data_IF_255372373834
#
_entry.id   IF_255372373834
#
_cell.length_a   1.000
_cell.length_b   1.000
_cell.length_c   1.000
_cell.angle_alpha   90.00
_cell.angle_beta   90.00
_cell.angle_gamma   90.00
#
_symmetry.space_group_name_H-M   'P 1'
#
loop_
_entity.id
_entity.type
_entity.pdbx_description
1 polymer ?
#
# COMPACT_ATOMS: atom_id res chain seq x y z
N UNK A 1 -14.06 -95.69 10.21
CA UNK A 1 -12.89 -95.13 9.39
C UNK A 1 -12.81 -93.61 9.27
N UNK A 2 -11.94 -92.83 10.45
CA UNK A 2 -10.46 -92.50 9.71
C UNK A 2 -10.76 -91.63 8.98
N UNK A 3 -10.30 -90.00 9.61
CA UNK A 3 -8.62 -89.77 10.59
C UNK A 3 -9.20 -88.47 11.34
N UNK A 4 -9.12 -88.42 12.63
CA UNK A 4 -8.38 -87.54 13.37
C UNK A 4 -6.90 -86.98 13.04
N UNK A 5 -7.04 -85.83 13.12
CA UNK A 5 -5.99 -85.12 13.38
C UNK A 5 -5.35 -83.92 14.32
N UNK A 6 -5.75 -84.26 15.40
CA UNK A 6 -5.28 -83.21 16.70
C UNK A 6 -3.55 -82.97 16.93
N UNK A 7 -3.87 -81.28 16.88
CA UNK A 7 -2.28 -80.91 17.85
C UNK A 7 -2.66 -79.60 18.17
N UNK A 8 -2.79 -79.73 19.54
CA UNK A 8 -2.10 -78.64 20.61
C UNK A 8 -2.77 -76.93 20.63
N UNK A 9 -3.42 -76.76 21.61
CA UNK A 9 -3.51 -75.44 22.04
C UNK A 9 -1.68 -74.98 22.52
N UNK A 10 -1.67 -73.93 22.16
CA UNK A 10 -1.31 -72.47 22.78
C UNK A 10 -2.18 -70.74 22.96
N UNK A 11 -2.80 -70.90 24.14
CA UNK A 11 -2.92 -69.44 24.05
C UNK A 11 -2.02 -68.59 24.84
N UNK A 12 -1.94 -67.30 24.50
CA UNK A 12 -2.08 -65.91 25.52
C UNK A 12 -3.07 -65.14 24.78
N UNK A 13 -3.81 -64.67 25.61
CA UNK A 13 -4.63 -63.37 25.66
C UNK A 13 -4.16 -61.88 26.07
N UNK A 14 -4.45 -61.23 25.75
CA UNK A 14 -4.36 -59.99 24.97
C UNK A 14 -4.06 -58.65 25.34
N UNK A 15 -3.16 -58.51 23.94
CA UNK A 15 -3.31 -56.50 24.44
C UNK A 15 -3.47 -56.33 22.63
N UNK A 16 -4.03 -55.38 22.24
CA UNK A 16 -4.78 -54.07 23.17
C UNK A 16 -5.38 -53.30 21.86
N UNK A 17 -6.73 -52.88 22.27
CA UNK A 17 -7.33 -51.84 21.81
C UNK A 17 -7.21 -51.31 19.89
N UNK A 18 -8.07 -51.83 19.39
CA UNK A 18 -8.73 -50.92 18.35
C UNK A 18 -9.55 -51.07 17.30
N UNK A 19 -11.32 -51.65 17.77
CA UNK A 19 -11.84 -51.19 16.88
C UNK A 19 -12.89 -49.56 16.84
N UNK A 20 -12.20 -49.09 15.85
CA UNK A 20 -12.94 -47.86 15.21
C UNK A 20 -13.58 -48.28 14.41
N UNK A 21 -15.48 -48.11 14.77
CA UNK A 21 -16.11 -48.28 14.00
C UNK A 21 -16.45 -46.92 13.60
N UNK A 22 -15.98 -45.85 12.82
CA UNK A 22 -16.06 -44.79 12.13
C UNK A 22 -17.73 -44.52 11.01
N UNK A 23 -18.29 -44.16 11.48
CA UNK A 23 -20.29 -43.66 10.65
C UNK A 23 -19.30 -41.76 9.79
N UNK A 24 -18.84 -42.35 8.82
CA UNK A 24 -18.59 -40.94 7.84
C UNK A 24 -19.78 -41.16 7.38
N UNK A 25 -20.33 -40.30 6.55
CA UNK A 25 -21.28 -40.25 5.65
C UNK A 25 -20.41 -40.27 4.01
N UNK A 26 -20.65 -41.05 3.55
CA UNK A 26 -20.31 -40.58 2.13
C UNK A 26 -19.94 -39.49 1.57
N UNK A 27 -18.70 -38.93 1.33
CA UNK A 27 -18.52 -37.56 0.69
C UNK A 27 -19.54 -37.54 -0.27
N UNK A 28 -20.06 -36.02 -0.10
CA UNK A 28 -21.20 -35.53 -1.34
C UNK A 28 -20.07 -35.13 -2.81
N UNK A 29 -20.67 -35.04 -4.17
CA UNK A 29 -19.64 -35.31 -5.01
C UNK A 29 -19.63 -33.82 -5.17
N UNK A 30 -18.18 -33.18 -4.87
CA UNK A 30 -17.74 -31.86 -5.26
C UNK A 30 -18.95 -31.15 -5.98
N UNK A 31 -19.58 -30.17 -6.17
CA UNK A 31 -19.64 -29.37 -7.13
C UNK A 31 -18.43 -28.72 -8.34
N UNK A 32 -18.31 -29.55 -9.46
CA UNK A 32 -16.73 -28.75 -10.16
C UNK A 32 -16.69 -27.42 -9.85
N UNK A 33 -15.30 -26.80 -9.45
CA UNK A 33 -14.82 -26.21 -8.78
C UNK A 33 -14.80 -24.67 -10.33
N UNK A 34 -15.19 -23.65 -10.56
CA UNK A 34 -16.10 -23.07 -11.41
C UNK A 34 -14.60 -23.09 -12.60
N UNK A 35 -15.02 -23.71 -13.69
CA UNK A 35 -13.97 -23.58 -14.73
C UNK A 35 -13.34 -22.28 -14.78
N UNK A 36 -12.00 -22.32 -14.95
CA UNK A 36 -10.81 -21.56 -14.89
C UNK A 36 -11.36 -20.43 -15.86
N UNK A 37 -11.94 -19.35 -15.71
CA UNK A 37 -12.42 -17.91 -16.40
C UNK A 37 -11.32 -17.63 -17.54
N UNK A 38 -11.70 -17.61 -18.55
CA UNK A 38 -10.56 -16.95 -19.56
C UNK A 38 -9.77 -16.07 -19.25
N UNK A 39 -8.87 -16.13 -19.41
CA UNK A 39 -7.89 -14.82 -18.96
C UNK A 39 -8.24 -13.71 -19.78
N UNK A 40 -8.96 -12.38 -18.75
CA UNK A 40 -9.70 -11.46 -19.76
C UNK A 40 -8.55 -10.45 -19.49
N UNK A 41 -7.10 -10.55 -19.09
CA UNK A 41 -6.09 -9.65 -19.45
C UNK A 41 -6.21 -8.69 -17.83
N UNK A 42 -7.70 -8.91 -17.43
CA UNK A 42 -8.15 -8.37 -15.75
C UNK A 42 -7.08 -7.87 -14.84
N UNK A 43 -6.42 -7.54 -13.98
CA UNK A 43 -6.25 -8.05 -12.60
C UNK A 43 -6.28 -9.02 -12.00
N UNK A 44 -6.33 -10.04 -11.47
CA UNK A 44 -7.70 -11.17 -11.12
C UNK A 44 -7.36 -10.76 -9.37
N UNK A 45 -6.82 -10.07 -9.04
CA UNK A 45 -6.80 -9.35 -7.38
C UNK A 45 -7.71 -7.84 -7.56
N UNK A 46 -8.31 -7.40 -8.67
CA UNK A 46 -9.45 -6.41 -8.64
C UNK A 46 -10.82 -6.80 -9.23
N UNK A 47 -11.65 -5.77 -8.18
CA UNK A 47 -13.00 -5.46 -8.90
C UNK A 47 -12.75 -5.62 -10.03
N UNK A 48 -13.50 -5.95 -10.82
CA UNK A 48 -14.08 -6.24 -12.23
C UNK A 48 -14.90 -4.59 -12.15
N UNK A 49 -16.07 -4.05 -11.62
CA UNK A 49 -16.27 -3.21 -11.19
C UNK A 49 -16.02 -2.13 -10.76
N UNK A 50 -15.75 -1.06 -10.81
CA UNK A 50 -15.45 0.32 -10.26
C UNK A 50 -15.47 1.29 -10.87
N UNK A 51 -15.14 2.60 -10.28
CA UNK A 51 -14.84 4.16 -10.85
C UNK A 51 -14.03 3.80 -11.42
N UNK A 52 -14.01 4.72 -12.98
CA UNK A 52 -13.20 4.47 -14.12
C UNK A 52 -12.21 6.08 -13.84
N UNK A 53 -11.44 6.38 -14.81
CA UNK A 53 -10.66 7.11 -14.37
C UNK A 53 -11.25 8.30 -15.40
N UNK A 54 -12.59 8.23 -16.49
CA UNK A 54 -12.75 9.32 -16.65
C UNK A 54 -13.98 9.89 -15.90
N UNK A 55 -13.89 9.12 -14.88
CA UNK A 55 -15.28 9.82 -13.64
C UNK A 55 -14.64 10.59 -12.90
N UNK A 56 -13.26 10.64 -13.11
CA UNK A 56 -12.54 11.84 -11.63
C UNK A 56 -12.64 13.15 -12.51
N UNK A 57 -12.85 13.84 -13.60
CA UNK A 57 -12.82 14.66 -14.27
C UNK A 57 -13.75 15.68 -13.67
N UNK A 58 -14.73 15.34 -13.04
CA UNK A 58 -15.67 15.94 -12.40
C UNK A 58 -15.58 15.55 -10.71
N UNK A 59 -14.90 15.41 -9.75
CA UNK A 59 -15.42 14.34 -8.49
C UNK A 59 -14.77 15.33 -7.56
N UNK A 60 -13.92 16.41 -7.45
CA UNK A 60 -13.05 17.63 -6.76
C UNK A 60 -13.64 18.54 -6.95
N UNK A 61 -13.94 19.17 -5.06
CA UNK A 61 -14.63 20.82 -5.18
C UNK A 61 -13.86 21.62 -5.66
N UNK A 62 -15.05 22.49 -6.39
CA UNK A 62 -14.39 23.96 -7.04
C UNK A 62 -14.07 25.07 -6.39
N UNK A 63 -14.61 24.77 -4.91
CA UNK A 63 -14.86 26.07 -4.00
C UNK A 63 -13.47 26.05 -2.95
N UNK A 64 -12.73 26.88 -3.28
CA UNK A 64 -11.14 26.63 -2.53
C UNK A 64 -11.25 26.47 -1.02
N UNK A 65 -11.84 26.91 -0.75
CA UNK A 65 -11.79 26.10 1.28
C UNK A 65 -12.28 25.19 1.52
N UNK A 66 -13.02 24.54 0.51
CA UNK A 66 -13.46 22.95 0.77
C UNK A 66 -12.97 22.22 0.45
N UNK A 67 -12.11 22.50 -0.78
CA UNK A 67 -11.07 21.54 -1.54
C UNK A 67 -9.88 21.72 -0.59
N UNK A 68 -9.20 23.16 0.00
CA UNK A 68 -8.58 23.37 1.31
C UNK A 68 -8.77 22.04 2.58
N UNK A 69 -9.82 22.11 2.57
CA UNK A 69 -10.43 21.40 4.03
C UNK A 69 -9.96 19.54 3.78
N UNK A 70 -10.41 19.24 2.40
CA UNK A 70 -10.31 17.97 1.75
C UNK A 70 -8.92 17.11 1.78
N UNK A 71 -7.92 18.56 1.02
CA UNK A 71 -6.81 18.34 0.88
C UNK A 71 -6.05 18.44 2.07
N UNK A 72 -6.16 18.84 3.46
CA UNK A 72 -5.46 18.99 4.50
C UNK A 72 -5.32 17.96 5.91
N UNK A 73 -6.79 16.82 4.99
CA UNK A 73 -6.72 15.47 5.69
C UNK A 73 -5.98 14.58 5.54
N UNK A 74 -5.44 15.01 3.97
CA UNK A 74 -4.42 13.78 3.43
C UNK A 74 -2.95 14.22 4.50
N UNK A 75 -2.76 12.85 5.06
CA UNK A 75 -1.91 12.59 5.76
C UNK A 75 -0.17 13.34 5.10
N UNK A 76 0.20 13.06 3.85
CA UNK A 76 1.13 13.87 3.37
C UNK A 76 0.98 14.87 3.13
N UNK A 77 0.04 15.72 2.52
CA UNK A 77 -0.54 17.39 3.14
C UNK A 77 0.23 17.84 4.25
N UNK A 78 -0.79 17.43 5.45
CA UNK A 78 -0.57 17.66 6.59
C UNK A 78 1.26 17.39 7.46
N UNK A 79 1.77 16.61 7.02
CA UNK A 79 3.09 15.96 7.39
C UNK A 79 4.02 17.11 6.68
N UNK A 80 3.77 17.45 5.01
CA UNK A 80 4.70 18.09 4.85
C UNK A 80 4.68 20.00 5.22
N UNK A 81 3.20 19.96 5.77
CA UNK A 81 3.28 21.38 6.36
C UNK A 81 4.16 21.30 7.74
N UNK A 82 3.35 20.13 8.72
CA UNK A 82 4.30 19.82 9.56
C UNK A 82 5.81 19.69 9.88
N UNK A 83 6.25 19.37 8.41
CA UNK A 83 7.70 19.27 7.91
C UNK A 83 8.91 20.91 7.98
N UNK A 84 7.41 21.84 7.37
CA UNK A 84 8.28 22.94 6.92
C UNK A 84 8.09 23.88 8.77
N UNK A 85 7.45 23.40 9.32
CA UNK A 85 6.86 24.51 10.57
C UNK A 85 7.95 23.82 11.49
N UNK A 86 8.55 22.62 11.07
CA UNK A 86 9.85 22.11 11.92
C UNK A 86 10.90 22.47 11.97
N UNK A 87 11.25 22.59 10.26
CA UNK A 87 12.92 23.40 9.93
C UNK A 87 12.16 24.88 10.24
N UNK A 88 11.52 25.50 10.15
CA UNK A 88 11.54 26.70 10.87
C UNK A 88 12.46 27.69 9.67
N UNK A 89 13.72 28.39 10.72
CA UNK A 89 14.61 29.15 10.20
C UNK A 89 16.07 27.82 9.25
N UNK A 90 15.77 26.54 9.47
CA UNK A 90 16.88 26.25 9.35
C UNK A 90 17.19 24.90 10.51
N UNK A 91 17.93 23.57 9.39
CA UNK A 91 18.27 23.14 11.36
C UNK A 91 19.58 22.27 10.44
N UNK A 92 20.44 21.86 11.54
CA UNK A 92 21.36 20.93 10.96
C UNK A 92 21.27 19.77 10.39
N UNK A 93 22.16 19.06 9.22
CA UNK A 93 22.26 17.61 9.15
C UNK A 93 23.40 17.66 9.47
N UNK A 94 23.13 15.66 9.93
CA UNK A 94 24.76 15.20 9.66
C UNK A 94 25.05 14.71 8.50
N UNK A 95 26.47 14.12 8.78
CA UNK A 95 26.98 13.76 7.69
C UNK A 95 26.69 13.09 6.72
N UNK A 96 25.86 12.25 6.46
CA UNK A 96 24.97 11.37 5.82
C UNK A 96 23.24 12.29 5.47
N UNK A 97 23.39 13.57 5.59
CA UNK A 97 22.54 14.24 4.71
C UNK A 97 21.09 14.42 5.62
N UNK A 98 20.99 13.58 7.28
CA UNK A 98 19.47 13.40 7.65
C UNK A 98 19.39 14.41 8.93
N UNK A 99 18.48 14.43 9.35
CA UNK A 99 18.25 15.33 10.45
C UNK A 99 18.82 14.44 12.18
N UNK A 100 19.31 15.25 12.84
CA UNK A 100 19.52 14.11 13.66
C UNK A 100 18.46 13.20 14.47
N UNK A 101 18.59 12.13 15.22
CA UNK A 101 17.99 11.53 15.75
C UNK A 101 16.93 12.32 16.58
N UNK A 102 17.72 13.31 17.83
CA UNK A 102 16.56 14.17 18.53
C UNK A 102 15.46 14.80 18.00
N UNK A 103 15.74 15.29 16.72
CA UNK A 103 15.07 16.05 15.98
C UNK A 103 13.99 15.34 14.93
N UNK A 104 14.34 14.11 14.60
CA UNK A 104 13.65 12.77 13.93
C UNK A 104 12.38 12.67 14.90
N UNK A 105 12.78 12.56 16.10
CA UNK A 105 11.74 12.17 17.21
C UNK A 105 10.79 13.19 17.25
N UNK A 106 11.26 14.27 17.69
CA UNK A 106 10.13 15.44 17.75
C UNK A 106 9.64 15.64 16.53
N UNK A 107 9.92 15.32 15.05
CA UNK A 107 8.89 15.59 14.11
C UNK A 107 8.11 14.58 14.10
N UNK A 108 8.71 13.13 14.54
CA UNK A 108 7.76 11.93 14.71
C UNK A 108 6.15 12.24 15.53
N UNK A 109 6.65 12.83 16.77
CA UNK A 109 6.04 13.35 18.18
C UNK A 109 4.81 14.19 17.16
N UNK A 110 5.36 15.39 16.70
CA UNK A 110 4.58 16.40 15.95
C UNK A 110 3.35 15.90 14.83
N UNK A 111 3.80 14.67 14.10
CA UNK A 111 3.47 14.49 13.33
C UNK A 111 2.33 12.80 13.34
N UNK A 112 2.46 12.82 15.12
CA UNK A 112 1.39 12.11 15.48
C UNK A 112 1.98 10.54 14.66
N UNK A 113 3.05 9.90 14.58
CA UNK A 113 3.35 8.62 14.45
C UNK A 113 3.58 7.98 15.38
N UNK A 114 2.95 6.93 15.81
CA UNK A 114 2.95 5.53 16.45
C UNK A 114 4.18 4.90 15.79
N UNK A 115 5.25 5.49 16.46
CA UNK A 115 6.79 4.60 16.12
C UNK A 115 6.55 2.83 16.72
N UNK A 116 5.61 2.67 17.35
CA UNK A 116 6.04 1.75 18.69
C UNK A 116 7.58 2.07 19.57
N UNK A 117 7.94 1.28 20.17
CA UNK A 117 9.12 1.58 21.04
C UNK A 117 10.52 1.08 20.22
N UNK A 118 10.05 0.82 19.10
CA UNK A 118 11.56 1.42 17.78
C UNK A 118 12.52 1.80 18.08
N UNK A 119 13.87 1.14 17.78
CA UNK A 119 14.71 2.58 17.80
C UNK A 119 15.13 2.68 16.70
N UNK A 120 14.64 4.45 16.72
CA UNK A 120 14.79 4.43 15.65
C UNK A 120 16.14 4.71 15.13
N UNK A 121 16.78 4.31 13.71
CA UNK A 121 17.71 4.14 13.29
C UNK A 121 17.89 5.07 11.96
N UNK A 122 16.99 5.41 11.38
CA UNK A 122 17.15 6.43 10.46
C UNK A 122 15.71 7.20 9.87
N UNK A 123 15.67 8.64 9.49
CA UNK A 123 14.97 9.27 8.81
C UNK A 123 14.48 8.56 7.66
N UNK A 124 15.09 7.55 7.04
CA UNK A 124 15.13 6.59 5.73
C UNK A 124 14.27 6.14 5.75
N UNK A 125 13.85 5.16 7.20
CA UNK A 125 13.10 4.24 7.09
C UNK A 125 11.80 4.53 7.50
N UNK A 126 11.78 5.68 8.29
CA UNK A 126 10.07 6.26 7.86
C UNK A 126 9.44 7.27 6.80
N UNK A 127 9.05 6.59 6.03
CA UNK A 127 7.69 6.46 4.97
C UNK A 127 6.89 7.91 5.20
N UNK A 128 6.24 8.20 6.05
CA UNK A 128 5.77 9.39 6.41
C UNK A 128 6.57 10.70 6.74
N UNK A 129 7.71 10.50 6.71
CA UNK A 129 8.87 11.86 6.82
C UNK A 129 8.90 11.81 5.46
N UNK A 130 9.90 10.55 4.80
CA UNK A 130 10.91 10.79 3.60
C UNK A 130 9.76 11.13 2.00
N UNK A 131 8.59 10.96 2.43
CA UNK A 131 7.89 10.95 0.99
C UNK A 131 7.87 12.70 1.23
N UNK A 132 7.35 13.45 2.20
CA UNK A 132 6.95 14.55 2.30
C UNK A 132 8.26 15.12 2.53
N UNK A 133 8.78 15.32 2.70
CA UNK A 133 10.50 15.30 2.60
C UNK A 133 11.23 15.70 1.36
N UNK A 134 10.87 14.54 0.33
CA UNK A 134 11.37 14.17 -0.85
C UNK A 134 10.27 15.03 -2.37
N UNK A 135 8.87 15.53 -1.68
CA UNK A 135 8.42 16.49 -2.27
C UNK A 135 8.29 17.74 -1.84
N UNK A 136 9.18 18.09 -0.75
CA UNK A 136 9.59 19.62 -0.31
C UNK A 136 10.54 20.03 -0.78
N UNK A 137 12.05 18.96 -0.99
CA UNK A 137 12.86 19.01 -1.70
C UNK A 137 12.52 19.38 -3.92
N UNK A 138 12.24 18.40 -3.86
CA UNK A 138 11.75 18.58 -5.09
C UNK A 138 11.00 19.70 -5.73
N UNK A 139 9.96 20.12 -5.07
CA UNK A 139 9.44 21.63 -5.11
C UNK A 139 10.10 22.87 -4.44
N UNK A 140 10.85 22.78 -4.12
CA UNK A 140 11.94 23.79 -3.43
C UNK A 140 11.54 24.72 -2.65
N UNK A 141 10.69 24.15 -1.79
CA UNK A 141 10.13 24.73 -0.60
C UNK A 141 11.34 24.33 0.45
N UNK A 142 11.79 23.15 0.47
CA UNK A 142 13.05 22.75 1.75
C UNK A 142 14.39 22.99 0.39
N UNK A 143 15.84 23.50 0.71
CA UNK A 143 17.01 23.73 0.56
C UNK A 143 18.02 23.22 1.11
N UNK A 144 19.08 22.34 0.49
CA UNK A 144 20.48 21.75 1.30
C UNK A 144 21.19 22.36 0.97
N UNK A 145 21.77 23.41 2.16
CA UNK A 145 22.86 24.17 1.49
C UNK A 145 23.79 24.38 3.14
N UNK A 146 25.07 24.37 2.97
CA UNK A 146 25.74 24.05 3.52
C UNK A 146 26.09 23.28 5.12
N UNK A 147 25.77 22.08 4.98
CA UNK A 147 25.15 21.05 5.61
C UNK A 147 24.26 21.41 6.83
N UNK A 148 23.19 22.40 5.93
CA UNK A 148 21.89 22.44 6.82
C UNK A 148 20.47 22.26 5.71
N UNK A 149 19.53 21.91 6.34
CA UNK A 149 18.10 21.90 5.76
C UNK A 149 17.85 23.40 5.87
N UNK A 150 17.06 24.46 5.07
CA UNK A 150 16.14 25.79 5.18
C UNK A 150 15.26 25.69 4.27
N UNK A 151 14.30 26.27 4.95
CA UNK A 151 13.29 26.98 3.73
C UNK A 151 13.29 27.50 2.63
N UNK A 152 13.14 27.38 1.25
CA UNK A 152 13.34 27.63 0.09
C UNK A 152 11.65 28.54 -0.48
N UNK A 153 12.12 29.74 -1.45
CA UNK A 153 10.86 30.15 -1.80
C UNK A 153 9.50 29.07 -2.17
N UNK A 154 9.83 27.64 -2.77
CA UNK A 154 9.19 26.76 -3.51
C UNK A 154 8.51 27.33 -4.52
N UNK A 155 7.93 26.52 -5.63
CA UNK A 155 7.24 26.68 -7.02
C UNK A 155 5.80 27.37 -6.86
N UNK A 156 5.35 27.09 -5.67
CA UNK A 156 3.88 27.97 -5.25
C UNK A 156 4.15 28.64 -3.72
N UNK A 157 3.55 29.28 -3.77
CA UNK A 157 3.73 29.72 -1.91
C UNK A 157 3.12 28.99 -0.98
N UNK A 158 3.86 28.09 0.48
CA UNK A 158 3.38 27.38 0.80
C UNK A 158 2.34 28.45 2.50
N UNK A 159 1.27 28.74 2.25
CA UNK A 159 0.54 29.36 2.75
C UNK A 159 -0.45 28.67 3.60
N UNK A 160 -0.47 29.18 5.01
CA UNK A 160 -1.69 28.71 5.85
C UNK A 160 -3.18 28.52 5.07
N UNK A 161 -3.69 27.39 5.20
CA UNK A 161 -5.26 27.51 4.81
C UNK A 161 -5.96 28.15 5.19
N UNK A 162 -5.62 28.81 6.72
CA UNK A 162 -6.91 29.58 7.24
C UNK A 162 -6.77 31.12 6.17
N UNK A 163 -5.31 31.59 6.34
CA UNK A 163 -5.22 32.78 5.50
C UNK A 163 -5.59 32.69 3.93
N UNK A 164 -4.92 31.82 3.34
CA UNK A 164 -4.82 31.94 1.81
C UNK A 164 -5.48 30.27 1.46
N UNK A 165 -6.17 29.84 1.64
CA UNK A 165 -6.96 28.62 0.79
C UNK A 165 -7.02 28.01 -0.73
N UNK A 166 -6.98 29.14 -1.39
CA UNK A 166 -6.23 28.69 -2.98
C UNK A 166 -4.75 29.13 -3.04
N UNK A 167 -3.79 29.08 -2.17
CA UNK A 167 -2.96 28.97 -1.94
C UNK A 167 -1.82 27.78 -1.21
N UNK A 168 -2.99 27.61 -0.35
CA UNK A 168 -2.51 26.40 0.51
C UNK A 168 -3.03 25.41 -0.70
N UNK A 169 -4.01 25.07 -1.26
CA UNK A 169 -4.76 23.79 -2.29
C UNK A 169 -3.62 23.66 -3.22
N UNK A 170 -2.94 24.77 -4.14
CA UNK A 170 -1.91 24.90 -4.59
C UNK A 170 -1.08 23.90 -4.33
N UNK A 171 -0.19 24.30 -3.12
CA UNK A 171 0.79 24.05 -2.52
C UNK A 171 0.47 22.26 -2.73
N UNK A 172 -0.36 21.86 -1.69
CA UNK A 172 -1.37 20.63 -1.41
C UNK A 172 -0.93 19.76 -2.83
N UNK A 173 -1.91 20.50 -3.65
CA UNK A 173 -1.64 19.53 -5.21
C UNK A 173 -0.72 19.29 -5.44
N UNK A 174 0.45 20.29 -5.92
CA UNK A 174 1.60 20.03 -6.06
C UNK A 174 2.46 19.31 -5.85
N UNK A 175 2.39 19.45 -3.85
CA UNK A 175 3.12 18.15 -3.09
C UNK A 175 2.72 16.87 -3.64
N UNK A 176 1.43 16.58 -3.81
CA UNK A 176 1.25 15.25 -3.98
C UNK A 176 1.44 14.96 -5.51
N UNK A 177 1.60 15.63 -6.72
CA UNK A 177 1.75 15.40 -7.73
C UNK A 177 3.60 14.85 -7.92
N UNK A 178 4.27 15.57 -7.09
CA UNK A 178 5.60 16.03 -6.95
C UNK A 178 6.46 14.36 -5.95
N UNK A 179 5.19 13.99 -5.33
CA UNK A 179 5.97 12.84 -4.65
C UNK A 179 5.80 11.72 -5.76
N UNK A 180 4.29 11.70 -6.19
CA UNK A 180 4.39 10.58 -7.66
C UNK A 180 5.41 10.66 -8.35
N UNK A 181 5.41 11.62 -8.92
CA UNK A 181 6.48 12.07 -10.12
C UNK A 181 7.91 11.49 -9.50
N UNK A 182 7.94 11.44 -8.55
CA UNK A 182 9.42 11.32 -7.92
C UNK A 182 9.29 9.73 -7.76
N UNK A 183 8.60 8.92 -6.99
CA UNK A 183 8.53 7.75 -7.06
C UNK A 183 8.37 6.99 -8.20
N UNK A 184 7.82 7.59 -9.52
CA UNK A 184 7.65 7.19 -10.78
C UNK A 184 9.12 7.03 -11.14
N UNK A 185 9.99 8.21 -10.85
CA UNK A 185 11.41 8.15 -11.89
C UNK A 185 12.23 7.61 -10.66
N UNK A 186 11.63 7.25 -9.77
CA UNK A 186 12.89 6.12 -8.71
C UNK A 186 12.25 4.72 -9.09
N UNK A 187 13.79 3.85 -9.05
CA UNK A 187 13.56 2.43 -9.21
C UNK A 187 12.87 1.65 -7.82
N UNK A 188 12.13 0.54 -7.75
CA UNK A 188 11.46 0.21 -6.75
C UNK A 188 12.25 -0.10 -5.41
N UNK A 189 13.72 -0.54 -6.08
CA UNK A 189 14.53 -0.19 -4.79
C UNK A 189 15.02 1.06 -3.65
N UNK A 190 14.48 1.87 -4.73
CA UNK A 190 15.44 2.88 -4.19
C UNK A 190 13.83 3.69 -3.52
N UNK A 191 12.52 3.26 -3.23
CA UNK A 191 11.64 3.44 -2.89
C UNK A 191 10.83 4.13 -3.72
N UNK A 192 11.09 4.19 -4.81
CA UNK A 192 10.05 4.54 -6.21
C UNK A 192 8.84 3.33 -6.16
N UNK A 193 7.78 3.36 -6.64
CA UNK A 193 6.90 2.83 -7.91
C UNK A 193 7.07 1.81 -9.05
N UNK A 194 6.88 0.90 -9.08
CA UNK A 194 6.83 0.15 -10.19
C UNK A 194 6.14 0.82 -11.66
N UNK A 195 5.41 1.41 -11.23
CA UNK A 195 4.67 2.43 -11.74
C UNK A 195 3.32 2.23 -13.25
N UNK A 196 2.95 0.82 -13.17
CA UNK A 196 2.36 0.39 -13.70
C UNK A 196 0.34 0.63 -14.39
N UNK A 197 0.07 -0.39 -15.14
CA UNK A 197 -1.30 -0.36 -15.25
C UNK A 197 -1.98 -0.42 -14.22
N UNK A 198 -1.58 -1.62 -13.66
CA UNK A 198 -1.99 -2.22 -12.71
C UNK A 198 -2.12 -1.78 -11.16
N UNK A 199 -1.37 -0.72 -10.99
CA UNK A 199 -1.30 -0.20 -9.96
C UNK A 199 -1.99 0.76 -9.50
N UNK A 200 -2.23 1.96 -10.78
CA UNK A 200 -3.12 2.91 -11.34
C UNK A 200 -4.89 2.48 -10.89
N UNK A 201 -4.98 1.35 -11.70
CA UNK A 201 -6.27 0.31 -11.92
C UNK A 201 -6.78 0.46 -10.43
N UNK A 202 -5.51 -0.18 -9.38
CA UNK A 202 -5.77 -0.34 -7.86
C UNK A 202 -6.04 0.73 -7.29
N UNK A 203 -6.07 1.71 -7.37
CA UNK A 203 -5.83 3.18 -6.79
C UNK A 203 -7.39 3.50 -6.91
N UNK A 204 -8.07 3.61 -8.22
CA UNK A 204 -9.35 3.60 -8.53
C UNK A 204 -10.17 2.55 -7.59
N UNK A 205 -9.57 1.43 -7.36
CA UNK A 205 -10.55 0.95 -6.49
C UNK A 205 -10.46 1.28 -4.90
N UNK A 206 -9.39 2.31 -4.28
CA UNK A 206 -9.19 2.61 -3.24
C UNK A 206 -10.52 3.43 -2.37
N UNK A 207 -11.07 4.12 -3.63
CA UNK A 207 -12.15 5.72 -2.74
C UNK A 207 -13.51 4.81 -2.85
N UNK A 208 -13.90 3.66 -3.38
CA UNK A 208 -14.63 2.60 -2.71
C UNK A 208 -15.10 3.13 -1.25
N UNK A 209 -16.92 2.78 -1.40
CA UNK A 209 -17.26 2.91 0.23
C UNK A 209 -16.64 1.96 1.12
N UNK A 210 -16.17 0.66 0.66
CA UNK A 210 -15.74 -0.38 1.70
C UNK A 210 -14.00 -0.22 1.32
N UNK A 211 -13.33 0.33 0.55
CA UNK A 211 -11.84 0.61 0.35
C UNK A 211 -11.67 -0.60 -0.59
N UNK A 212 -10.44 -0.42 -1.15
CA UNK A 212 -10.20 -2.11 -1.63
C UNK A 212 -9.15 -2.67 -1.04
N UNK A 213 -10.06 -4.19 -1.15
CA UNK A 213 -9.38 -5.09 -0.09
C UNK A 213 -8.84 -6.09 -1.11
N UNK A 214 -7.00 -6.84 -0.28
CA UNK A 214 -6.15 -7.09 -1.17
C UNK A 214 -6.25 -8.66 0.01
N UNK A 215 -5.63 -9.71 -0.91
CA UNK A 215 -5.05 -10.09 0.26
C UNK A 215 -3.61 -9.78 0.96
N UNK A 216 -3.39 -10.27 2.31
CA UNK A 216 -2.68 -9.63 3.07
C UNK A 216 -1.10 -10.00 2.46
N UNK A 217 -0.87 -11.17 1.62
CA UNK A 217 0.25 -11.95 1.34
C UNK A 217 -0.12 -12.49 0.07
N UNK A 218 0.74 -13.21 -0.60
CA UNK A 218 0.38 -14.04 -1.94
C UNK A 218 0.14 -14.96 -1.37
N UNK A 219 0.96 -15.93 -0.37
CA UNK A 219 0.67 -16.86 0.17
C UNK A 219 -0.71 -17.17 0.64
N UNK A 220 -1.41 -16.10 1.19
CA UNK A 220 -3.04 -16.72 1.72
C UNK A 220 -3.59 -16.55 0.15
N UNK A 221 -3.33 -15.32 -0.91
CA UNK A 221 -4.07 -15.63 -2.03
C UNK A 221 -4.13 -16.96 -3.21
N UNK A 222 -2.63 -17.64 -2.61
CA UNK A 222 -2.53 -19.06 -3.08
C UNK A 222 -3.18 -19.99 -1.94
N UNK A 223 -3.09 -19.86 -0.92
CA UNK A 223 -3.68 -20.85 0.29
C UNK A 223 -5.27 -21.36 -0.47
N UNK A 224 -5.81 -20.04 -0.38
CA UNK A 224 -7.29 -19.55 -0.89
C UNK A 224 -7.57 -20.17 -2.28
N UNK A 225 -6.73 -20.45 -3.45
CA UNK A 225 -6.72 -20.92 -4.55
C UNK A 225 -7.16 -19.24 -5.22
N UNK A 226 -7.42 -18.26 -5.43
CA UNK A 226 -7.75 -17.50 -5.72
C UNK A 226 -6.48 -16.80 -7.29
N UNK A 227 -5.40 -17.51 -6.96
CA UNK A 227 -4.12 -16.83 -8.18
C UNK A 227 -4.30 -17.67 -9.30
N UNK A 228 -4.72 -17.32 -10.46
CA UNK A 228 -4.61 -18.30 -11.88
C UNK A 228 -3.76 -19.13 -12.21
N UNK A 229 -3.63 -20.03 -12.79
CA UNK A 229 -3.18 -21.14 -12.98
C UNK A 229 -2.57 -20.84 -14.49
N UNK A 230 -1.22 -21.38 -14.84
CA UNK A 230 -0.83 -21.37 -16.16
C UNK A 230 -1.22 -22.53 -17.09
N UNK A 231 -0.54 -22.92 -17.96
CA UNK A 231 -1.29 -24.13 -18.48
C UNK A 231 -1.05 -25.69 -18.30
N UNK A 232 -0.01 -25.45 -17.71
CA UNK A 232 0.74 -26.77 -16.60
C UNK A 232 -0.11 -27.06 -15.39
N UNK A 233 -0.97 -26.39 -15.07
CA UNK A 233 -1.52 -26.22 -13.84
C UNK A 233 -0.93 -25.53 -12.77
N UNK A 234 0.06 -25.00 -12.80
CA UNK A 234 0.74 -24.47 -11.80
C UNK A 234 0.38 -23.08 -11.10
N UNK A 235 0.64 -22.32 -10.58
CA UNK A 235 0.55 -20.53 -10.27
C UNK A 235 0.85 -19.82 -11.47
N UNK A 236 0.15 -19.34 -11.72
CA UNK A 236 0.73 -18.26 -13.16
C UNK A 236 2.13 -17.47 -12.35
N UNK A 237 3.13 -17.32 -12.72
CA UNK A 237 4.59 -16.48 -11.81
C UNK A 237 4.44 -14.97 -12.55
N UNK A 238 3.57 -14.61 -13.35
CA UNK A 238 3.45 -13.22 -14.14
C UNK A 238 2.36 -12.63 -13.48
N UNK A 239 1.47 -13.61 -13.02
CA UNK A 239 0.04 -13.09 -12.47
C UNK A 239 0.42 -12.55 -10.84
N UNK A 240 1.42 -13.67 -9.94
CA UNK A 240 2.01 -13.39 -8.96
C UNK A 240 2.96 -12.53 -9.00
N UNK A 241 3.40 -11.71 -10.10
CA UNK A 241 4.10 -10.28 -10.18
C UNK A 241 3.80 -9.43 -10.36
N UNK A 242 2.51 -9.57 -11.00
CA UNK A 242 1.37 -8.25 -11.29
C UNK A 242 1.21 -7.64 -10.05
N UNK A 243 0.55 -8.87 -8.99
CA UNK A 243 -0.08 -8.87 -7.65
C UNK A 243 1.08 -7.85 -6.80
N UNK A 244 2.04 -8.27 -6.72
CA UNK A 244 3.26 -7.79 -5.97
C UNK A 244 3.74 -6.76 -5.86
N UNK A 245 3.42 -6.42 -7.26
CA UNK A 245 3.80 -5.25 -7.78
C UNK A 245 3.03 -3.87 -7.19
N UNK A 246 1.83 -4.65 -7.55
CA UNK A 246 0.59 -3.46 -7.35
C UNK A 246 0.67 -3.56 -5.59
N UNK A 247 1.22 -4.28 -4.71
CA UNK A 247 0.67 -4.65 -3.52
C UNK A 247 1.46 -3.77 -2.66
N UNK A 248 3.10 -3.59 -3.37
CA UNK A 248 4.48 -3.06 -3.16
C UNK A 248 3.65 -1.48 -3.19
N UNK A 249 3.59 -1.11 -4.41
CA UNK A 249 3.17 0.16 -4.91
C UNK A 249 2.11 0.90 -3.92
N UNK A 250 0.93 0.31 -3.61
CA UNK A 250 -0.09 0.54 -3.02
C UNK A 250 0.53 0.70 -1.62
N UNK A 251 1.77 0.16 -0.75
CA UNK A 251 2.47 -0.13 0.45
C UNK A 251 2.59 1.48 0.47
N UNK A 252 3.90 1.28 -0.67
CA UNK A 252 4.87 2.65 -0.56
C UNK A 252 3.71 3.82 -0.49
N UNK A 253 3.05 4.39 -1.52
CA UNK A 253 2.01 4.91 -1.24
C UNK A 253 1.01 5.27 0.12
N UNK A 254 0.77 4.09 0.54
CA UNK A 254 0.47 4.37 2.25
C UNK A 254 1.38 4.98 3.10
N UNK A 255 2.52 3.94 2.92
CA UNK A 255 3.72 4.64 3.65
C UNK A 255 3.81 6.00 4.11
N UNK A 256 3.96 6.76 2.22
CA UNK A 256 3.65 7.94 2.37
C UNK A 256 2.93 9.24 3.28
N UNK A 257 1.67 8.46 3.35
CA UNK A 257 0.54 9.00 3.51
C UNK A 257 -0.53 9.77 2.61
N UNK A 258 -0.85 8.84 1.06
CA UNK A 258 -1.61 8.98 0.21
C UNK A 258 -2.40 7.98 0.24
N UNK A 259 -2.22 7.01 0.48
CA UNK A 259 -3.28 6.07 1.57
C UNK A 259 -2.79 5.63 2.79
N UNK A 260 -4.36 5.19 3.01
CA UNK A 260 -4.77 4.54 4.47
C UNK A 260 -4.77 3.37 4.35
N UNK A 261 -3.95 2.17 5.17
CA UNK A 261 -3.54 1.09 5.02
C UNK A 261 -4.23 0.54 6.48
N UNK A 262 -4.66 -0.51 6.54
CA UNK A 262 -5.47 -1.23 7.59
C UNK A 262 -5.52 -2.46 7.21
N UNK A 263 -4.50 -3.66 8.22
CA UNK A 263 -4.50 -4.69 8.55
C UNK A 263 -6.10 -5.20 8.79
N UNK A 264 -7.01 -6.04 8.39
CA UNK A 264 -7.80 -6.61 8.73
C UNK A 264 -7.68 -7.66 10.14
N UNK A 265 -8.17 -7.94 11.32
CA UNK A 265 -8.30 -8.17 12.59
C UNK A 265 -7.45 -10.01 12.14
N UNK A 266 -8.09 -10.49 11.16
CA UNK A 266 -7.89 -12.15 10.90
C UNK A 266 -6.75 -12.45 10.18
N UNK A 267 -5.58 -11.15 9.61
CA UNK A 267 -4.64 -11.16 8.98
C UNK A 267 -4.88 -11.51 7.97
N UNK A 268 -6.06 -11.86 7.51
CA UNK A 268 -5.96 -12.58 5.79
C UNK A 268 -5.86 -11.40 4.69
N UNK A 269 -6.34 -10.04 5.05
CA UNK A 269 -6.08 -9.12 3.79
C UNK A 269 -6.19 -7.90 4.50
N UNK A 270 -5.66 -7.19 3.68
CA UNK A 270 -5.55 -5.49 3.94
C UNK A 270 -6.18 -4.54 3.15
N UNK A 271 -6.55 -3.93 3.64
CA UNK A 271 -7.89 -2.21 3.30
C UNK A 271 -6.70 -1.35 3.14
N UNK A 272 -7.06 -0.47 1.81
CA UNK A 272 -6.49 0.29 1.23
C UNK A 272 -7.56 1.65 1.01
N UNK A 273 -7.26 2.26 1.32
CA UNK A 273 -8.70 3.64 1.60
C UNK A 273 -7.64 4.83 0.74
N UNK A 274 -8.26 5.62 0.20
CA UNK A 274 -7.55 6.37 -0.79
C UNK A 274 -8.76 7.61 -0.92
N UNK A 275 -8.51 8.84 -0.98
CA UNK A 275 -9.36 10.16 -1.44
C UNK A 275 -9.49 9.94 -2.82
N UNK A 276 -10.53 10.60 -3.67
CA UNK A 276 -10.54 11.47 -4.89
C UNK A 276 -9.36 12.24 -5.45
N UNK A 277 -9.25 13.35 -4.02
CA UNK A 277 -8.13 14.26 -4.71
C UNK A 277 -7.11 13.54 -4.88
N UNK A 278 -6.39 12.96 -4.31
CA UNK A 278 -5.16 11.70 -4.34
C UNK A 278 -5.32 11.49 -5.70
N UNK A 279 -6.17 10.66 -5.91
CA UNK A 279 -6.52 9.90 -7.50
C UNK A 279 -6.36 10.86 -8.47
N UNK A 280 -7.42 12.29 -8.26
CA UNK A 280 -7.11 13.17 -9.45
C UNK A 280 -5.50 13.67 -9.51
N UNK A 281 -5.06 13.68 -8.96
CA UNK A 281 -3.61 13.97 -8.58
C UNK A 281 -2.12 13.19 -8.98
N UNK A 282 -2.82 12.02 -8.44
CA UNK A 282 -2.24 11.06 -8.98
C UNK A 282 -1.90 10.71 -10.52
N UNK A 283 -3.23 10.80 -11.57
CA UNK A 283 -3.91 10.47 -12.77
C UNK A 283 -2.81 11.87 -13.16
N UNK A 284 -2.97 12.75 -12.38
CA UNK A 284 -2.04 13.87 -13.52
C UNK A 284 -0.52 13.93 -13.57
N UNK A 285 0.10 13.12 -12.19
CA UNK A 285 1.22 13.09 -12.45
C UNK A 285 1.46 11.76 -13.42
N UNK A 286 0.81 10.71 -13.51
CA UNK A 286 1.05 9.61 -14.22
C UNK A 286 0.93 10.12 -15.77
N UNK A 287 0.05 11.20 -16.29
CA UNK A 287 -0.36 11.80 -17.47
C UNK A 287 1.32 12.77 -17.89
N UNK A 288 1.59 13.45 -17.29
CA UNK A 288 3.01 14.51 -17.10
C UNK A 288 4.20 13.54 -16.91
N UNK A 289 4.42 12.47 -16.72
CA UNK A 289 5.10 11.53 -16.77
C UNK A 289 5.24 10.74 -17.82
N UNK A 290 4.64 10.20 -18.29
CA UNK A 290 4.42 9.62 -19.99
C UNK A 290 4.51 11.07 -20.89
N UNK A 291 4.13 11.87 -20.51
CA UNK A 291 4.70 12.93 -21.47
C UNK A 291 6.08 13.57 -21.78
N UNK A 292 7.26 12.68 -20.54
CA UNK A 292 8.63 13.33 -20.50
C UNK A 292 9.75 11.99 -20.86
N UNK A 293 9.04 11.36 -21.28
CA UNK A 293 9.43 10.07 -21.73
C UNK A 293 9.53 9.57 -23.44
#
# INVERSE_FOLDING_TARGET
MRETHSSRDDHPVPDDLSVVFSAAPAPQPEEPAPAAAEPTGWPWFLPQDGLRHEDLVHAVDQDPRDAAESLARIPLVRRAVTLLEHIGSGRPLTSEGELDPADVRALAVAMDLDLDEQELVSMREIGAIVGPWNSLIAGKWLSVSGGEVVPGEGMVPAAARSEDPAAFVRFARAVIVLLVLESLGQGGEEGGLFGGSDTFTALLHTVAPDGLLLPATIRIALDQGLVPADPAGDPDMDEINRYWQAERDLGTLAAYGLLHREPLPDGQAVRYLGTVEVLVEAYGALEMFEELD
#
